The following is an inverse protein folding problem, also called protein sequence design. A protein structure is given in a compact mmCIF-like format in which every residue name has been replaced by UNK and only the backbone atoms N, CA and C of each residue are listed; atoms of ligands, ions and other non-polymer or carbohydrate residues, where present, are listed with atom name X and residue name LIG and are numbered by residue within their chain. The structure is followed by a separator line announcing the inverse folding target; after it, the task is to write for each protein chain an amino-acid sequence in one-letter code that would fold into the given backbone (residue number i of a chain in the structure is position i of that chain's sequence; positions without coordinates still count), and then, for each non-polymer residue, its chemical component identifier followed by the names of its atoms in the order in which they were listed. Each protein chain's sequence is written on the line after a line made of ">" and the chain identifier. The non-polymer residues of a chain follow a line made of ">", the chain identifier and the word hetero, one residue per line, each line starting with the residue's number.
data_IF_607457852337
#
_entry.id   IF_607457852337
#
_cell.length_a   1.000
_cell.length_b   1.000
_cell.length_c   1.000
_cell.angle_alpha   90.00
_cell.angle_beta   90.00
_cell.angle_gamma   90.00
#
_symmetry.space_group_name_H-M   'P 1'
#
loop_
_entity.id
_entity.type
_entity.pdbx_description
1 polymer ?
#
# COMPACT_ATOMS: atom_id res chain seq x y z
N UNK A 1 -40.57 11.41 86.74
CA UNK A 1 -38.90 11.72 86.85
C UNK A 1 -38.17 11.73 85.52
N UNK A 2 -36.96 11.92 85.34
CA UNK A 2 -36.09 12.60 84.08
C UNK A 2 -35.52 11.23 83.40
N UNK A 3 -35.69 11.09 81.91
CA UNK A 3 -34.99 9.93 81.56
C UNK A 3 -35.72 9.26 80.23
N UNK A 4 -35.11 9.93 79.04
CA UNK A 4 -33.88 9.99 78.55
C UNK A 4 -33.98 9.97 77.10
N UNK A 5 -33.89 11.05 76.44
CA UNK A 5 -34.07 10.45 74.82
C UNK A 5 -32.55 9.94 74.18
N UNK A 6 -32.63 9.12 73.58
CA UNK A 6 -31.19 9.00 72.56
C UNK A 6 -31.17 9.39 71.28
N UNK A 7 -30.31 9.98 71.52
CA UNK A 7 -29.70 11.51 70.74
C UNK A 7 -28.89 10.22 69.93
N UNK A 8 -29.49 10.02 68.66
CA UNK A 8 -28.93 9.49 67.77
C UNK A 8 -27.69 10.58 66.73
N UNK A 9 -26.93 11.12 67.66
CA UNK A 9 -25.92 11.34 66.30
C UNK A 9 -24.87 10.62 66.67
N UNK A 10 -24.15 9.62 66.23
CA UNK A 10 -22.93 9.06 65.48
C UNK A 10 -21.78 10.42 66.09
N UNK A 11 -21.52 10.23 67.54
CA UNK A 11 -20.37 11.25 67.52
C UNK A 11 -19.08 10.77 66.46
N UNK A 12 -18.54 11.59 65.98
CA UNK A 12 -17.44 11.61 65.40
C UNK A 12 -16.16 11.34 66.64
N UNK A 13 -16.11 10.25 66.72
CA UNK A 13 -14.97 10.03 68.19
C UNK A 13 -13.62 9.98 67.58
N UNK A 14 -13.40 10.96 67.55
CA UNK A 14 -11.63 11.25 67.45
C UNK A 14 -10.65 9.93 67.92
N UNK A 15 -9.84 9.56 67.94
CA UNK A 15 -8.80 9.05 68.38
C UNK A 15 -8.05 9.51 69.42
N UNK A 16 -7.81 9.41 70.23
CA UNK A 16 -7.10 9.44 71.74
C UNK A 16 -5.63 10.38 71.59
N UNK A 17 -5.26 9.66 70.56
CA UNK A 17 -3.93 10.37 69.54
C UNK A 17 -4.02 11.68 68.95
N UNK A 18 -4.99 11.77 68.34
CA UNK A 18 -5.82 13.21 67.85
C UNK A 18 -6.19 14.01 69.05
N UNK A 19 -7.31 13.57 70.02
CA UNK A 19 -7.27 14.27 70.86
C UNK A 19 -6.47 15.11 71.71
N UNK A 20 -5.03 14.35 71.88
CA UNK A 20 -4.11 14.44 72.55
C UNK A 20 -3.05 15.89 71.89
N UNK A 21 -3.46 16.02 70.70
CA UNK A 21 -2.43 16.91 70.16
C UNK A 21 -3.53 17.95 69.36
N UNK A 22 -4.80 18.53 69.65
CA UNK A 22 -5.51 19.30 69.06
C UNK A 22 -5.55 20.35 70.23
N UNK A 23 -5.32 21.42 69.74
CA UNK A 23 -5.52 22.52 70.11
C UNK A 23 -6.82 22.64 71.59
N UNK A 24 -6.29 22.85 72.90
CA UNK A 24 -7.35 22.86 74.27
C UNK A 24 -8.26 24.48 73.60
N UNK A 25 -7.90 25.41 73.11
CA UNK A 25 -8.77 26.49 72.46
C UNK A 25 -9.42 26.48 71.24
N UNK A 26 -11.10 26.47 71.33
CA UNK A 26 -11.53 26.57 70.39
C UNK A 26 -11.25 27.27 68.69
N UNK A 27 -10.80 27.90 68.85
CA UNK A 27 -10.12 29.20 67.91
C UNK A 27 -8.99 28.64 67.37
N UNK A 28 -7.85 28.60 68.05
CA UNK A 28 -7.00 27.77 67.55
C UNK A 28 -7.46 26.37 66.55
N UNK A 29 -8.25 25.45 67.07
CA UNK A 29 -8.49 24.54 66.25
C UNK A 29 -9.48 24.70 65.19
N UNK A 30 -9.69 26.46 65.02
CA UNK A 30 -10.53 25.98 63.35
C UNK A 30 -9.26 26.58 62.98
N UNK A 31 -8.15 27.41 62.85
CA UNK A 31 -7.44 27.70 62.34
C UNK A 31 -6.21 26.27 61.87
N UNK A 32 -6.39 25.20 62.75
CA UNK A 32 -5.75 23.89 62.25
C UNK A 32 -6.85 23.56 61.52
N UNK A 33 -8.05 23.54 61.12
CA UNK A 33 -9.20 22.83 59.99
C UNK A 33 -8.89 23.70 58.93
N UNK A 34 -8.74 25.22 59.33
CA UNK A 34 -8.09 25.71 57.76
C UNK A 34 -7.60 25.35 57.56
N UNK A 35 -6.05 25.73 57.75
CA UNK A 35 -4.70 25.29 57.46
C UNK A 35 -4.54 23.71 56.76
N UNK A 36 -5.28 22.62 57.22
CA UNK A 36 -5.71 21.09 57.27
C UNK A 36 -6.39 21.57 55.74
N UNK A 37 -7.52 22.08 55.55
CA UNK A 37 -8.05 22.39 54.40
C UNK A 37 -7.50 23.09 53.45
N UNK A 38 -6.72 24.09 53.86
CA UNK A 38 -5.83 24.69 52.92
C UNK A 38 -4.65 23.79 52.29
N UNK A 39 -4.15 22.84 52.82
CA UNK A 39 -3.40 21.81 52.28
C UNK A 39 -3.96 20.89 51.47
N UNK A 40 -4.92 20.53 51.58
CA UNK A 40 -5.45 19.34 50.98
C UNK A 40 -6.08 20.06 49.99
N UNK A 41 -6.28 21.37 49.87
CA UNK A 41 -7.28 21.69 48.56
C UNK A 41 -5.56 22.33 48.08
N UNK A 42 -3.86 22.72 48.41
CA UNK A 42 -3.46 22.70 47.77
C UNK A 42 -2.75 21.89 46.95
N UNK A 43 -2.78 20.77 47.38
CA UNK A 43 -2.11 19.29 47.18
C UNK A 43 -3.02 19.02 46.23
N UNK A 44 -4.02 19.19 46.00
CA UNK A 44 -5.03 17.99 45.11
C UNK A 44 -5.57 19.31 43.83
N UNK A 45 -5.03 20.61 44.24
CA UNK A 45 -4.45 21.66 43.18
C UNK A 45 -3.46 21.27 42.00
N UNK A 46 -2.50 20.99 42.77
CA UNK A 46 -1.09 20.62 42.61
C UNK A 46 -1.07 19.45 41.56
N UNK A 47 -1.41 18.38 42.00
CA UNK A 47 -1.92 17.16 41.57
C UNK A 47 -2.52 17.34 40.31
N UNK A 48 -3.19 17.40 40.23
CA UNK A 48 -4.37 18.11 39.35
C UNK A 48 -3.82 18.78 37.95
N UNK A 49 -3.53 19.71 38.22
CA UNK A 49 -2.02 20.50 37.48
C UNK A 49 -1.02 19.82 36.59
N UNK A 50 -0.73 19.02 37.53
CA UNK A 50 0.72 17.90 37.27
C UNK A 50 0.47 17.05 36.04
N UNK A 51 -1.46 16.27 36.62
CA UNK A 51 -2.02 15.43 35.79
C UNK A 51 -2.10 16.09 34.22
N UNK A 52 -3.16 17.45 34.05
CA UNK A 52 -3.36 17.93 33.19
C UNK A 52 -2.41 18.64 32.42
N UNK A 53 -1.12 18.83 33.19
CA UNK A 53 0.67 19.19 32.05
C UNK A 53 0.68 17.78 31.38
N UNK A 54 0.92 16.78 32.17
CA UNK A 54 0.81 15.48 31.44
C UNK A 54 0.37 15.05 30.67
N UNK A 55 -0.66 15.24 30.27
CA UNK A 55 -1.74 14.66 29.25
C UNK A 55 -1.74 15.92 28.30
N UNK A 56 -1.68 17.44 28.12
CA UNK A 56 -1.32 17.91 27.08
C UNK A 56 0.13 17.75 26.40
N UNK A 57 1.33 17.39 27.67
CA UNK A 57 2.22 16.86 26.49
C UNK A 57 1.90 15.46 26.27
N UNK A 58 1.34 14.72 26.55
CA UNK A 58 0.61 13.37 25.69
C UNK A 58 -0.03 14.08 23.94
N UNK A 59 -0.70 14.91 24.62
CA UNK A 59 -1.62 15.27 23.55
C UNK A 59 -0.51 15.97 22.53
N UNK A 60 0.03 17.20 22.20
CA UNK A 60 1.12 17.21 21.52
C UNK A 60 1.97 16.47 20.68
N UNK A 61 2.80 15.22 21.33
CA UNK A 61 3.11 14.16 20.82
C UNK A 61 2.45 13.51 20.19
N UNK A 62 1.12 13.18 20.42
CA UNK A 62 0.28 12.35 19.46
C UNK A 62 -0.11 13.06 18.79
N UNK A 63 0.12 14.67 18.44
CA UNK A 63 -0.44 15.39 17.47
C UNK A 63 0.47 15.26 16.36
N UNK A 64 1.51 15.82 16.99
CA UNK A 64 3.13 15.85 16.20
C UNK A 64 3.56 14.06 15.45
N UNK A 65 3.00 13.03 16.04
CA UNK A 65 3.16 11.72 15.49
C UNK A 65 1.85 11.77 14.15
N UNK A 66 0.84 11.94 14.25
CA UNK A 66 -0.08 12.73 13.17
C UNK A 66 0.25 13.19 12.18
N UNK A 67 0.73 14.47 12.31
CA UNK A 67 1.50 15.32 11.36
C UNK A 67 2.39 14.82 10.61
N UNK A 68 3.45 13.72 11.10
CA UNK A 68 4.38 12.70 10.69
C UNK A 68 4.01 12.12 9.67
N UNK A 69 2.94 11.33 10.08
CA UNK A 69 2.09 10.20 9.32
C UNK A 69 1.60 10.62 8.42
N UNK A 70 0.95 11.69 8.68
CA UNK A 70 0.04 12.80 7.20
C UNK A 70 1.24 12.79 6.36
N UNK A 71 2.07 13.45 6.37
CA UNK A 71 3.26 13.96 5.84
C UNK A 71 4.53 12.86 4.62
N UNK A 72 3.92 11.41 5.53
CA UNK A 72 4.53 10.08 4.97
C UNK A 72 3.33 9.35 3.75
N UNK A 73 2.10 10.03 4.50
CA UNK A 73 1.00 9.22 3.70
C UNK A 73 1.12 10.27 2.07
N UNK A 74 1.11 11.31 2.08
CA UNK A 74 1.48 12.41 1.07
C UNK A 74 2.62 12.36 0.47
N UNK A 75 3.45 11.77 0.91
CA UNK A 75 4.96 11.51 0.22
C UNK A 75 4.74 10.11 -0.68
N UNK A 76 4.00 9.10 -0.29
CA UNK A 76 4.00 7.60 -0.84
C UNK A 76 2.75 7.92 -1.91
N UNK A 77 1.77 8.64 -1.06
CA UNK A 77 0.34 8.99 -2.48
C UNK A 77 1.33 9.72 -3.61
N UNK A 78 1.85 11.01 -4.05
CA UNK A 78 2.45 11.23 -4.75
C UNK A 78 3.51 10.82 -5.11
N UNK A 79 4.50 9.72 -5.22
CA UNK A 79 5.20 9.02 -5.15
C UNK A 79 4.78 7.72 -6.01
N UNK A 80 3.42 7.20 -5.44
CA UNK A 80 2.58 6.11 -6.55
C UNK A 80 1.98 6.98 -7.95
N UNK A 81 1.61 8.09 -7.35
CA UNK A 81 0.87 9.37 -8.67
C UNK A 81 1.78 8.75 -9.63
N UNK A 82 3.16 9.47 -9.02
CA UNK A 82 4.22 9.68 -10.30
C UNK A 82 4.62 8.52 -10.89
N UNK A 83 4.90 7.00 -10.04
CA UNK A 83 5.24 5.83 -10.96
C UNK A 83 3.73 5.24 -12.08
N UNK A 84 2.41 5.33 -11.33
CA UNK A 84 1.49 5.36 -12.10
C UNK A 84 1.35 5.90 -13.38
N UNK A 85 1.24 7.31 -13.53
CA UNK A 85 1.85 8.05 -14.56
C UNK A 85 2.61 8.01 -15.48
N UNK A 86 3.96 7.75 -15.08
CA UNK A 86 5.15 6.92 -15.96
C UNK A 86 4.64 5.56 -16.28
N UNK A 87 4.75 4.69 -15.63
CA UNK A 87 3.72 3.46 -16.09
C UNK A 87 3.11 3.68 -17.35
N UNK A 88 2.05 4.38 -17.36
CA UNK A 88 1.12 4.59 -18.25
C UNK A 88 1.22 5.08 -19.37
N UNK A 89 2.32 5.85 -19.80
CA UNK A 89 2.58 6.75 -20.60
C UNK A 89 4.21 5.89 -21.09
N UNK A 90 4.56 4.85 -20.67
CA UNK A 90 5.44 3.43 -20.88
C UNK A 90 4.64 2.56 -21.84
N UNK A 91 3.49 2.44 -21.09
CA UNK A 91 2.48 1.41 -22.12
C UNK A 91 1.91 2.42 -23.34
N UNK A 92 1.73 3.20 -23.36
CA UNK A 92 1.38 4.02 -24.59
C UNK A 92 2.11 4.08 -25.52
N UNK A 93 3.42 4.41 -24.86
CA UNK A 93 4.54 4.33 -25.84
C UNK A 93 5.01 2.92 -26.72
N UNK A 94 5.05 1.85 -25.49
CA UNK A 94 4.92 0.27 -26.35
C UNK A 94 4.28 -0.11 -26.86
N UNK A 95 3.28 0.42 -26.33
CA UNK A 95 1.58 -0.04 -27.25
C UNK A 95 1.77 0.66 -29.22
N UNK A 96 2.10 1.82 -29.18
CA UNK A 96 2.55 2.24 -30.70
C UNK A 96 3.47 1.75 -31.26
N UNK A 97 4.84 1.51 -30.74
CA UNK A 97 5.85 0.59 -31.03
C UNK A 97 5.70 -0.86 -31.45
N UNK A 98 4.67 -1.30 -30.71
CA UNK A 98 3.81 -2.86 -31.01
C UNK A 98 3.28 -2.66 -32.29
N UNK A 99 2.64 -1.62 -32.22
CA UNK A 99 1.05 -1.68 -33.58
C UNK A 99 2.60 -1.23 -34.75
N UNK A 100 3.63 -0.69 -34.98
CA UNK A 100 4.68 -0.08 -36.01
C UNK A 100 5.45 -1.07 -36.30
N UNK A 101 5.32 -2.03 -35.59
CA UNK A 101 6.44 -3.66 -35.23
C UNK A 101 5.42 -4.49 -36.53
N UNK A 102 4.00 -4.53 -35.71
CA UNK A 102 3.33 -5.27 -36.41
C UNK A 102 3.02 -5.05 -37.84
N UNK A 103 2.87 -3.79 -38.11
CA UNK A 103 2.73 -3.49 -39.67
C UNK A 103 3.71 -3.51 -39.92
N UNK A 104 5.18 -3.34 -39.96
CA UNK A 104 6.30 -3.76 -40.41
C UNK A 104 6.50 -5.51 -40.88
N UNK A 105 5.85 -6.36 -40.05
CA UNK A 105 6.19 -7.53 -40.01
C UNK A 105 4.82 -8.26 -41.07
N UNK A 106 3.66 -7.21 -40.89
CA UNK A 106 2.49 -7.50 -42.23
C UNK A 106 3.11 -7.13 -43.28
N UNK A 107 4.20 -6.06 -43.59
CA UNK A 107 4.60 -5.80 -44.65
C UNK A 107 5.51 -6.86 -45.22
N UNK A 108 6.77 -7.33 -44.83
CA UNK A 108 7.35 -8.34 -44.80
C UNK A 108 7.11 -9.40 -45.32
N UNK A 109 5.77 -9.82 -44.35
CA UNK A 109 5.18 -11.27 -44.51
C UNK A 109 4.41 -10.82 -46.26
N UNK A 110 3.97 -10.09 -46.55
CA UNK A 110 3.57 -10.15 -47.87
C UNK A 110 4.32 -10.01 -49.34
N UNK A 111 5.84 -9.32 -48.36
CA UNK A 111 6.65 -9.09 -49.74
C UNK A 111 7.29 -10.40 -49.92
N UNK A 112 7.66 -11.19 -48.85
CA UNK A 112 7.90 -12.91 -49.10
C UNK A 112 6.77 -13.72 -49.92
N UNK A 113 5.60 -13.69 -49.54
CA UNK A 113 4.59 -14.32 -50.27
C UNK A 113 5.02 -13.76 -51.84
N UNK A 114 5.34 -12.37 -52.26
CA UNK A 114 5.43 -12.02 -53.39
C UNK A 114 6.33 -12.81 -54.26
N UNK A 115 7.80 -12.94 -53.34
CA UNK A 115 9.12 -13.22 -53.40
C UNK A 115 8.80 -15.07 -53.75
N UNK A 116 8.16 -15.95 -52.98
CA UNK A 116 8.02 -17.10 -53.14
C UNK A 116 7.13 -17.51 -55.04
N UNK A 117 6.31 -16.38 -55.28
CA UNK A 117 5.34 -16.46 -56.06
C UNK A 117 6.17 -16.20 -57.18
N UNK A 118 7.11 -14.99 -57.42
CA UNK A 118 8.08 -14.86 -57.84
C UNK A 118 9.00 -16.13 -58.58
N UNK A 119 9.51 -16.80 -57.55
CA UNK A 119 11.09 -18.25 -57.13
C UNK A 119 10.34 -19.19 -57.57
N UNK A 120 8.65 -19.55 -57.53
CA UNK A 120 7.59 -20.32 -58.37
C UNK A 120 7.97 -20.30 -59.59
N UNK A 121 7.27 -18.90 -60.44
CA UNK A 121 7.17 -18.76 -61.56
C UNK A 121 8.31 -18.86 -62.39
N UNK A 122 9.59 -18.03 -61.67
CA UNK A 122 11.00 -18.45 -62.69
C UNK A 122 11.21 -19.88 -62.86
N UNK A 123 11.48 -20.58 -61.86
CA UNK A 123 11.49 -21.71 -61.59
C UNK A 123 10.97 -22.62 -62.73
N UNK A 124 9.63 -23.16 -63.08
CA UNK A 124 9.10 -23.12 -63.54
C UNK A 124 9.24 -22.84 -65.33
N UNK A 125 9.50 -21.72 -65.17
CA UNK A 125 9.75 -21.04 -66.82
C UNK A 125 11.09 -21.71 -67.33
N UNK A 126 12.22 -21.51 -66.34
CA UNK A 126 13.50 -22.08 -67.10
C UNK A 126 13.27 -23.56 -67.05
N UNK A 127 12.54 -24.11 -65.66
CA UNK A 127 12.34 -25.99 -66.67
C UNK A 127 11.45 -26.21 -67.94
N UNK A 128 10.59 -25.00 -68.08
CA UNK A 128 9.77 -25.58 -69.24
C UNK A 128 10.63 -25.11 -70.63
N UNK A 129 11.14 -23.89 -70.75
CA UNK A 129 12.50 -23.73 -71.47
C UNK A 129 13.48 -25.15 -71.86
N UNK A 130 13.74 -25.53 -70.24
CA UNK A 130 14.62 -26.94 -70.36
C UNK A 130 13.75 -28.09 -71.16
N UNK A 131 12.85 -28.06 -70.74
CA UNK A 131 11.85 -28.88 -71.19
C UNK A 131 11.55 -28.97 -72.73
N UNK A 132 11.51 -27.65 -73.18
CA UNK A 132 11.27 -27.31 -74.25
C UNK A 132 12.51 -27.80 -75.37
N UNK A 133 13.54 -27.60 -74.99
CA UNK A 133 15.50 -27.48 -75.53
C UNK A 133 15.10 -29.38 -75.32
N UNK A 134 15.25 -29.85 -74.23
CA UNK A 134 15.99 -31.73 -73.98
C UNK A 134 15.17 -32.10 -75.23
N UNK A 135 13.96 -31.71 -75.70
CA UNK A 135 12.52 -32.30 -76.44
C UNK A 135 13.73 -32.56 -77.65
N UNK A 136 14.81 -32.20 -78.15
CA UNK A 136 15.48 -32.74 -79.12
C UNK A 136 16.84 -33.73 -78.79
N UNK A 137 17.17 -34.09 -77.50
CA UNK A 137 17.65 -35.05 -77.36
C UNK A 137 17.92 -35.89 -76.34
N UNK A 138 18.17 -37.38 -76.10
CA UNK A 138 18.67 -38.75 -74.80
C UNK A 138 17.53 -39.08 -74.95
N UNK A 139 17.16 -40.16 -75.28
CA UNK A 139 17.84 -41.85 -75.45
C UNK A 139 18.37 -42.24 -74.01
N UNK A 140 17.04 -43.37 -73.88
CA UNK A 140 17.37 -44.67 -73.12
C UNK A 140 18.30 -44.77 -71.59
N UNK A 141 17.55 -45.35 -70.70
CA UNK A 141 18.19 -46.33 -69.64
C UNK A 141 18.04 -47.21 -69.73
N UNK A 142 19.15 -47.61 -69.32
CA UNK A 142 19.53 -48.55 -67.82
C UNK A 142 20.60 -48.56 -67.29
N UNK A 143 21.04 -49.07 -65.60
CA UNK A 143 20.11 -50.10 -65.03
C UNK A 143 20.70 -50.07 -63.72
N UNK A 144 19.94 -50.33 -62.84
CA UNK A 144 20.76 -50.92 -61.33
C UNK A 144 21.82 -51.77 -61.15
N UNK A 145 22.78 -51.46 -60.30
CA UNK A 145 23.91 -52.66 -59.72
C UNK A 145 24.46 -52.01 -58.91
N UNK A 146 24.66 -53.17 -57.87
CA UNK A 146 25.12 -53.07 -56.54
C UNK A 146 26.87 -52.79 -56.35
N UNK A 147 27.38 -52.33 -55.78
CA UNK A 147 28.77 -52.81 -55.23
C UNK A 147 29.26 -51.98 -53.98
N UNK A 148 29.80 -53.20 -52.59
CA UNK A 148 30.21 -52.77 -51.61
C UNK A 148 31.30 -52.08 -51.64
N UNK A 149 31.46 -50.99 -50.65
CA UNK A 149 32.50 -50.23 -50.03
C UNK A 149 32.73 -49.57 -49.21
N UNK A 150 32.89 -50.51 -47.49
CA UNK A 150 32.98 -49.86 -46.47
C UNK A 150 34.53 -48.99 -46.12
N UNK A 151 33.71 -47.68 -45.82
CA UNK A 151 34.78 -46.50 -44.90
C UNK A 151 34.55 -45.91 -44.17
N UNK A 152 34.53 -46.02 -43.09
CA UNK A 152 34.75 -44.80 -41.40
C UNK A 152 36.03 -44.48 -41.80
N UNK A 153 36.26 -43.16 -40.77
CA UNK A 153 36.28 -43.47 -39.90
C UNK A 153 36.12 -41.92 -39.31
N UNK A 154 35.59 -42.11 -37.93
CA UNK A 154 35.58 -40.24 -37.16
C UNK A 154 35.61 -39.10 -37.38
N UNK A 155 35.06 -38.58 -36.68
CA UNK A 155 34.95 -36.94 -36.38
C UNK A 155 34.19 -36.60 -35.05
N UNK A 156 34.33 -36.71 -33.89
CA UNK A 156 34.54 -36.00 -32.53
C UNK A 156 33.18 -34.97 -32.50
N UNK A 157 32.69 -35.21 -30.89
CA UNK A 157 32.40 -34.25 -30.08
C UNK A 157 30.43 -34.41 -30.16
N UNK A 158 29.61 -34.70 -29.05
CA UNK A 158 29.51 -34.23 -28.07
C UNK A 158 29.17 -32.72 -28.18
N UNK A 159 27.86 -32.69 -27.86
CA UNK A 159 27.63 -31.89 -26.31
C UNK A 159 26.21 -31.42 -26.09
N UNK A 160 25.18 -32.21 -25.34
CA UNK A 160 23.85 -31.57 -24.90
C UNK A 160 23.30 -31.04 -25.40
N UNK A 161 21.84 -31.32 -24.62
CA UNK A 161 21.29 -31.38 -23.52
C UNK A 161 19.88 -31.85 -23.21
N UNK A 162 19.22 -32.57 -22.20
CA UNK A 162 18.15 -32.89 -21.79
C UNK A 162 17.06 -31.63 -22.13
N UNK A 163 15.99 -32.30 -22.68
CA UNK A 163 14.35 -32.01 -22.86
C UNK A 163 13.85 -32.57 -21.58
N UNK A 164 13.30 -31.95 -20.80
CA UNK A 164 12.83 -31.97 -19.37
C UNK A 164 11.29 -31.64 -19.75
N UNK A 165 10.39 -32.91 -19.83
CA UNK A 165 9.09 -33.01 -20.35
C UNK A 165 8.53 -32.54 -18.59
N UNK A 166 7.89 -31.39 -18.79
CA UNK A 166 6.98 -31.17 -17.48
C UNK A 166 5.12 -30.37 -17.99
N UNK A 167 4.91 -30.77 -18.63
CA UNK A 167 3.44 -30.50 -18.87
C UNK A 167 2.83 -30.99 -18.10
N UNK A 168 1.97 -30.36 -16.63
CA UNK A 168 1.02 -30.85 -16.33
C UNK A 168 0.08 -29.84 -15.57
N UNK A 169 -1.14 -29.57 -16.58
CA UNK A 169 -1.43 -27.79 -16.11
C UNK A 169 -2.75 -28.24 -15.13
N UNK A 170 -2.42 -28.03 -14.18
CA UNK A 170 -3.47 -27.70 -12.85
C UNK A 170 -4.36 -26.27 -12.99
N UNK A 171 -5.15 -26.44 -13.40
CA UNK A 171 -6.58 -25.56 -13.21
C UNK A 171 -6.97 -24.55 -11.98
N UNK A 172 -6.26 -23.48 -11.82
CA UNK A 172 -6.12 -22.85 -10.49
C UNK A 172 -7.45 -21.76 -11.46
N UNK A 173 -8.55 -21.81 -10.26
CA UNK A 173 -9.26 -20.68 -10.87
C UNK A 173 -8.85 -19.45 -10.14
N UNK A 174 -9.12 -17.99 -11.14
CA UNK A 174 -8.34 -16.75 -10.72
C UNK A 174 -9.59 -16.97 -9.96
N UNK A 175 -9.19 -16.52 -8.95
CA UNK A 175 -10.02 -15.38 -7.84
C UNK A 175 -9.71 -14.33 -7.88
N UNK A 176 -10.73 -13.57 -8.47
CA UNK A 176 -10.51 -12.10 -8.40
C UNK A 176 -10.52 -11.80 -6.82
N UNK A 177 -9.13 -10.79 -6.66
CA UNK A 177 -9.50 -10.32 -5.19
C UNK A 177 -10.23 -9.20 -5.44
N UNK A 178 -11.63 -9.14 -5.37
CA UNK A 178 -12.60 -8.05 -5.54
C UNK A 178 -12.20 -7.04 -4.25
N UNK A 179 -11.64 -6.17 -4.88
CA UNK A 179 -10.91 -5.00 -4.27
C UNK A 179 -11.91 -3.92 -3.73
N UNK A 180 -12.37 -4.62 -2.18
CA UNK A 180 -13.33 -4.06 -1.61
C UNK A 180 -12.73 -2.68 -1.02
N UNK A 181 -12.67 -1.81 -1.81
CA UNK A 181 -13.10 0.04 -2.04
C UNK A 181 -13.55 -0.07 -0.81
N UNK A 182 -13.68 -0.67 0.39
CA UNK A 182 -14.05 0.12 1.85
C UNK A 182 -13.17 1.45 1.66
N UNK A 183 -14.34 2.58 1.20
CA UNK A 183 -14.14 4.21 1.65
C UNK A 183 -13.51 4.30 2.32
N UNK A 184 -12.93 4.61 3.24
CA UNK A 184 -12.70 4.89 4.37
C UNK A 184 -13.28 6.09 4.53
N UNK A 185 -14.21 6.06 5.35
CA UNK A 185 -15.46 7.13 5.74
C UNK A 185 -15.07 8.17 6.76
N UNK A 186 -13.40 8.93 5.93
CA UNK A 186 -12.75 10.17 6.80
C UNK A 186 -14.00 11.22 7.71
N UNK A 187 -15.35 10.96 7.44
CA UNK A 187 -16.05 12.20 7.73
C UNK A 187 -16.22 12.00 9.16
N UNK A 188 -15.47 11.15 9.83
CA UNK A 188 -15.03 11.54 11.72
C UNK A 188 -13.81 12.38 11.49
N UNK A 189 -13.14 12.97 10.82
CA UNK A 189 -12.32 14.12 10.65
C UNK A 189 -13.09 15.13 10.50
N UNK A 190 -13.80 15.20 10.23
CA UNK A 190 -14.84 16.68 10.33
C UNK A 190 -15.63 17.29 11.67
N UNK A 191 -14.49 17.25 12.39
CA UNK A 191 -14.85 18.17 13.90
C UNK A 191 -14.77 19.36 13.90
N UNK A 192 -16.14 20.32 13.76
CA UNK A 192 -16.69 21.38 13.39
C UNK A 192 -15.54 22.05 14.60
N UNK A 193 -14.52 23.40 14.08
CA UNK A 193 -14.32 24.10 15.02
C UNK A 193 -15.75 25.38 15.31
N UNK A 194 -15.86 25.18 16.55
CA UNK A 194 -17.30 26.41 16.44
C UNK A 194 -16.29 27.68 16.94
N UNK A 195 -16.58 28.21 15.77
CA UNK A 195 -16.04 30.06 15.58
C UNK A 195 -16.73 30.69 16.85
N UNK A 196 -16.78 30.86 17.67
CA UNK A 196 -16.62 32.21 18.89
C UNK A 196 -16.78 33.82 18.93
N UNK A 197 -17.46 34.16 17.66
CA UNK A 197 -17.43 35.53 18.03
C UNK A 197 -18.61 36.13 18.82
N UNK A 198 -18.62 35.84 20.25
CA UNK A 198 -19.56 36.90 20.90
C UNK A 198 -19.31 38.14 20.94
N UNK A 199 -20.22 39.05 20.54
CA UNK A 199 -20.38 40.52 20.77
C UNK A 199 -20.44 40.25 22.02
N UNK A 200 -19.80 41.49 22.49
CA UNK A 200 -20.46 42.03 23.84
C UNK A 200 -20.78 43.61 23.80
N UNK A 201 -21.88 43.93 23.14
CA UNK A 201 -22.79 44.90 23.54
C UNK A 201 -22.64 45.20 25.32
N UNK A 202 -22.38 45.89 25.90
CA UNK A 202 -22.88 46.53 27.25
C UNK A 202 -22.12 48.19 27.69
N UNK A 203 -22.90 48.52 27.16
CA UNK A 203 -22.88 50.92 27.57
C UNK A 203 -23.56 50.88 29.34
N UNK A 204 -22.17 51.28 29.80
CA UNK A 204 -22.59 52.16 30.71
C UNK A 204 -21.71 52.66 31.73
N UNK A 205 -22.13 54.08 31.36
CA UNK A 205 -21.46 55.54 31.91
C UNK A 205 -21.12 55.52 33.55
N UNK A 206 -20.02 56.10 33.64
CA UNK A 206 -19.88 57.36 34.82
C UNK A 206 -18.62 57.59 34.90
N UNK A 207 -18.45 59.16 34.59
CA UNK A 207 -17.25 59.68 34.73
C UNK A 207 -18.48 60.91 36.55
#
# INVERSE_FOLDING_TARGET
>A
MLAKEPGAGSTFDLPEEVLQVLPSDPFEQLDVARKITSIAISTRVSDLESEHSALRSQLAEKDSRIAELQSQIESIYSSLSDKLGQAQADKERLSKENEALTNTVRKLQRDVSKLEVFRKTLVQSLKDDEDASTGATRIAKPTPNEDDAAVAPTGTSSVHSQISEGGNSSFAEEREPECSLQTWDFTWLRVSIPNKHSSVDSPWVTT
#
